data_IF_343880860120
#
_entry.id   IF_343880860120
#
_cell.length_a   1.000
_cell.length_b   1.000
_cell.length_c   1.000
_cell.angle_alpha   90.00
_cell.angle_beta   90.00
_cell.angle_gamma   90.00
#
_symmetry.space_group_name_H-M   'P 1'
#
loop_
_entity.id
_entity.type
_entity.pdbx_description
1 polymer ?
#
# COMPACT_ATOMS: atom_id res chain seq x y z
N UNK A 1 3.53 -34.01 57.98
CA UNK A 1 4.40 -33.00 58.63
C UNK A 1 4.14 -31.36 57.84
N UNK A 2 3.56 -30.78 58.31
CA UNK A 2 3.24 -29.33 58.02
C UNK A 2 2.52 -28.84 56.67
N UNK A 3 1.41 -28.14 56.32
CA UNK A 3 1.62 -27.00 54.96
C UNK A 3 2.09 -25.85 55.44
N UNK A 4 2.18 -25.01 54.73
CA UNK A 4 2.90 -23.69 54.75
C UNK A 4 1.57 -22.48 54.23
N UNK A 5 0.80 -21.93 55.25
CA UNK A 5 -0.22 -20.83 54.98
C UNK A 5 0.69 -19.52 54.72
N UNK A 6 0.18 -18.62 53.56
CA UNK A 6 0.32 -17.54 53.10
C UNK A 6 0.30 -16.13 53.80
N UNK A 7 1.25 -14.88 53.80
CA UNK A 7 0.96 -13.80 54.37
C UNK A 7 1.32 -13.16 52.88
N UNK A 8 0.16 -12.40 52.75
CA UNK A 8 -0.36 -10.94 52.39
C UNK A 8 0.74 -10.27 52.91
N UNK A 9 1.74 -9.13 52.53
CA UNK A 9 1.43 -7.80 53.20
C UNK A 9 1.15 -7.02 51.46
N UNK A 10 0.47 -5.78 51.94
CA UNK A 10 -0.01 -4.75 51.28
C UNK A 10 1.23 -3.92 51.73
N UNK A 11 1.12 -2.80 50.42
CA UNK A 11 1.16 -1.45 50.50
C UNK A 11 0.91 0.01 50.18
N UNK A 12 0.18 0.58 50.69
CA UNK A 12 -0.46 1.50 50.42
C UNK A 12 0.13 3.21 50.90
N UNK A 13 0.45 3.85 49.37
CA UNK A 13 0.89 4.92 49.83
C UNK A 13 0.06 5.77 48.56
N UNK A 14 -1.25 6.98 48.62
CA UNK A 14 -1.57 8.36 48.87
C UNK A 14 -0.83 9.04 47.98
N UNK A 15 -2.09 9.47 47.35
CA UNK A 15 -2.37 10.52 46.44
C UNK A 15 -1.35 12.03 46.72
N UNK A 16 -1.28 12.79 45.40
CA UNK A 16 -1.09 14.41 45.40
C UNK A 16 -1.09 14.86 44.73
N UNK A 17 -2.47 15.44 44.71
CA UNK A 17 -3.39 16.74 42.96
C UNK A 17 -2.58 18.06 43.88
N UNK A 18 -1.85 18.43 42.91
CA UNK A 18 -1.94 20.37 42.90
C UNK A 18 -2.49 20.90 41.34
N UNK A 19 -3.65 20.85 42.18
CA UNK A 19 -4.51 22.35 41.21
C UNK A 19 -3.54 23.44 41.53
N UNK A 20 -3.14 24.47 39.91
CA UNK A 20 -3.12 25.48 40.18
C UNK A 20 -3.94 26.44 39.38
N UNK A 21 -5.24 26.67 39.69
CA UNK A 21 -6.04 27.22 38.83
C UNK A 21 -6.12 28.94 39.47
N UNK A 22 -6.19 29.81 38.75
CA UNK A 22 -6.33 31.76 38.69
C UNK A 22 -6.50 32.12 37.50
N UNK A 23 -7.24 32.68 36.36
CA UNK A 23 -8.43 33.71 36.96
C UNK A 23 -8.39 34.71 35.61
N UNK A 24 -8.83 35.07 34.45
CA UNK A 24 -10.56 36.01 35.25
C UNK A 24 -10.95 36.07 33.66
N UNK A 25 -12.38 36.46 34.16
CA UNK A 25 -13.29 36.78 33.19
C UNK A 25 -13.48 37.69 32.27
N UNK A 26 -14.08 37.21 30.86
CA UNK A 26 -15.25 38.51 30.55
C UNK A 26 -16.07 38.00 29.87
N UNK A 27 -17.09 38.24 29.93
CA UNK A 27 -18.68 38.33 29.63
C UNK A 27 -19.00 38.85 27.75
N UNK A 28 -20.07 38.32 27.26
CA UNK A 28 -20.90 39.22 26.73
C UNK A 28 -21.28 39.01 25.10
N UNK A 29 -21.94 38.58 24.69
CA UNK A 29 -22.70 38.45 23.15
C UNK A 29 -23.23 37.66 22.48
N UNK A 30 -24.57 37.47 22.87
CA UNK A 30 -25.23 36.59 22.11
C UNK A 30 -25.17 37.53 20.56
N UNK A 31 -25.16 36.77 18.98
CA UNK A 31 -26.56 37.05 17.99
C UNK A 31 -26.74 35.92 17.21
N UNK A 32 -27.89 35.49 17.17
CA UNK A 32 -27.95 34.89 16.02
C UNK A 32 -28.25 35.45 14.55
N UNK A 33 -27.63 35.17 13.32
CA UNK A 33 -28.09 34.64 12.11
C UNK A 33 -28.01 33.70 11.52
N UNK A 34 -29.01 33.43 10.54
CA UNK A 34 -29.19 31.92 9.92
C UNK A 34 -28.78 32.32 8.57
N UNK A 35 -28.14 31.06 7.69
CA UNK A 35 -28.30 31.07 6.73
C UNK A 35 -27.29 29.66 6.14
N UNK A 36 -28.86 28.75 5.98
CA UNK A 36 -28.36 27.54 5.73
C UNK A 36 -28.65 27.18 4.49
N UNK A 37 -27.36 27.21 3.05
CA UNK A 37 -27.26 26.99 1.98
C UNK A 37 -26.66 25.66 1.40
N UNK A 38 -27.28 25.01 1.01
CA UNK A 38 -27.32 23.82 0.01
C UNK A 38 -26.01 23.81 -0.93
N UNK A 39 -25.15 23.15 -0.60
CA UNK A 39 -24.45 23.12 -2.27
C UNK A 39 -23.55 21.70 -1.82
N UNK A 40 -24.02 20.99 -2.98
CA UNK A 40 -23.25 19.54 -2.89
C UNK A 40 -21.77 19.87 -3.72
N UNK A 41 -20.62 19.31 -2.75
CA UNK A 41 -19.43 19.18 -3.33
C UNK A 41 -19.34 17.93 -4.19
N UNK A 42 -19.12 18.15 -5.48
CA UNK A 42 -18.18 17.12 -6.34
C UNK A 42 -17.54 16.71 -6.45
N UNK A 43 -16.91 15.21 -5.95
CA UNK A 43 -15.88 14.63 -5.80
C UNK A 43 -15.18 14.79 -7.29
N UNK A 44 -14.04 15.69 -7.53
CA UNK A 44 -13.37 15.74 -8.81
C UNK A 44 -12.05 14.57 -7.83
N UNK A 45 -11.88 13.55 -8.76
CA UNK A 45 -10.34 12.90 -8.19
C UNK A 45 -9.51 13.40 -8.60
N UNK A 46 -8.46 14.20 -7.89
CA UNK A 46 -7.51 14.25 -8.32
C UNK A 46 -6.29 13.42 -8.29
N UNK A 47 -5.80 12.80 -9.29
CA UNK A 47 -4.66 12.06 -9.54
C UNK A 47 -3.56 12.83 -9.03
N UNK A 48 -3.03 12.57 -8.15
CA UNK A 48 -1.79 13.20 -7.35
C UNK A 48 -0.48 12.73 -7.66
N UNK A 49 0.53 13.60 -8.16
CA UNK A 49 1.63 13.30 -8.10
C UNK A 49 2.27 13.13 -6.70
N UNK A 50 2.81 11.48 -6.17
CA UNK A 50 3.16 11.27 -5.08
C UNK A 50 4.47 11.87 -4.66
N UNK A 51 4.68 12.69 -3.83
CA UNK A 51 6.45 13.04 -3.68
C UNK A 51 6.74 12.76 -2.83
N UNK A 52 6.68 11.42 -1.71
CA UNK A 52 6.59 11.25 -0.77
C UNK A 52 8.28 11.03 -0.51
N UNK A 53 9.62 10.37 -1.61
CA UNK A 53 10.60 10.08 -1.65
C UNK A 53 11.71 11.10 -2.31
N UNK A 54 11.04 11.86 -2.88
CA UNK A 54 12.52 12.81 -3.67
C UNK A 54 12.74 12.72 -5.03
N UNK A 55 11.34 11.66 -5.67
CA UNK A 55 11.15 11.55 -6.75
C UNK A 55 9.84 11.55 -7.13
N UNK A 56 9.31 11.78 -8.44
CA UNK A 56 7.89 11.60 -8.87
C UNK A 56 6.84 10.61 -9.51
N UNK A 57 6.67 9.76 -8.38
CA UNK A 57 5.43 9.12 -9.32
C UNK A 57 4.07 9.39 -10.15
N UNK A 58 3.83 8.69 -10.79
CA UNK A 58 2.83 8.59 -11.83
C UNK A 58 1.62 7.58 -11.36
N UNK A 59 0.82 7.77 -11.24
CA UNK A 59 -0.25 6.72 -10.68
C UNK A 59 -0.66 6.35 -11.77
N UNK A 60 -1.20 5.44 -12.24
CA UNK A 60 -1.83 4.59 -13.38
C UNK A 60 -3.11 4.66 -13.09
N UNK A 61 -3.73 4.64 -12.03
CA UNK A 61 -4.99 4.50 -12.45
C UNK A 61 -5.61 4.28 -10.73
N UNK A 62 -6.58 4.20 -9.90
CA UNK A 62 -7.29 4.22 -8.82
C UNK A 62 -6.61 3.44 -7.68
N UNK A 63 -6.34 2.99 -6.66
CA UNK A 63 -5.99 1.84 -6.38
C UNK A 63 -7.04 0.64 -5.55
N UNK A 64 -7.00 -0.46 -5.61
CA UNK A 64 -8.10 -1.41 -5.87
C UNK A 64 -7.68 -2.13 -4.62
N UNK A 65 -8.83 -2.56 -3.99
CA UNK A 65 -8.88 -3.22 -2.99
C UNK A 65 -9.42 -4.74 -3.03
N UNK A 66 -8.60 -5.68 -2.44
CA UNK A 66 -9.09 -7.06 -2.88
C UNK A 66 -8.74 -8.07 -1.98
N UNK A 67 -8.74 -9.18 -1.58
CA UNK A 67 -9.11 -10.15 -0.56
C UNK A 67 -7.92 -9.59 0.69
N UNK A 68 -8.01 -8.29 1.41
CA UNK A 68 -7.75 -8.03 2.44
C UNK A 68 -6.17 -7.46 2.12
N UNK A 69 -5.97 -6.85 0.51
CA UNK A 69 -4.91 -6.20 0.02
C UNK A 69 -5.23 -4.66 -0.62
N UNK A 70 -4.56 -3.61 -0.44
CA UNK A 70 -4.67 -2.29 -1.24
C UNK A 70 -3.68 -2.65 -2.21
N UNK A 71 -3.35 -2.46 -3.45
CA UNK A 71 -2.91 -2.70 -4.71
C UNK A 71 -3.12 -1.09 -5.56
N UNK A 72 -1.78 -0.83 -5.14
CA UNK A 72 -1.95 0.69 -6.23
C UNK A 72 -0.40 0.11 -7.48
N UNK A 73 -0.26 0.75 -8.25
CA UNK A 73 0.24 1.05 -9.83
C UNK A 73 1.32 1.95 -10.36
N UNK A 74 1.72 2.08 -10.26
CA UNK A 74 2.91 3.38 -10.49
C UNK A 74 3.69 3.09 -11.47
N UNK A 75 4.25 4.16 -11.87
CA UNK A 75 5.18 4.39 -12.77
C UNK A 75 5.90 5.76 -13.02
N UNK A 76 7.27 5.44 -12.73
CA UNK A 76 8.73 6.27 -13.06
C UNK A 76 9.78 6.38 -14.09
N UNK A 77 10.82 7.42 -13.71
CA UNK A 77 11.84 7.03 -14.55
C UNK A 77 12.81 5.89 -14.15
N UNK A 78 13.30 4.85 -15.46
CA UNK A 78 13.86 3.64 -15.02
C UNK A 78 15.08 3.94 -13.97
N UNK A 79 14.85 2.66 -13.26
CA UNK A 79 16.00 2.93 -11.97
C UNK A 79 17.63 1.99 -11.96
N UNK A 80 18.51 1.81 -11.87
CA UNK A 80 19.54 1.04 -11.71
C UNK A 80 19.11 0.31 -10.96
N UNK A 81 19.45 -1.34 -10.38
CA UNK A 81 19.09 -2.34 -9.80
C UNK A 81 20.62 -3.10 -8.99
N UNK A 82 20.46 -3.26 -8.25
CA UNK A 82 21.31 -4.94 -7.70
C UNK A 82 20.68 -6.13 -6.97
N UNK A 83 21.00 -6.89 -7.33
CA UNK A 83 22.23 -6.82 -7.98
C UNK A 83 22.07 -7.68 -9.15
N UNK A 84 23.11 -6.75 -10.49
CA UNK A 84 22.73 -6.20 -11.90
C UNK A 84 22.01 -7.87 -12.38
N UNK A 85 23.06 -9.10 -12.16
CA UNK A 85 22.12 -10.46 -12.92
C UNK A 85 20.92 -10.62 -12.50
N UNK A 86 20.06 -10.00 -11.91
CA UNK A 86 18.66 -9.88 -11.03
C UNK A 86 18.11 -9.04 -11.42
N UNK A 87 18.68 -8.11 -12.31
CA UNK A 87 17.76 -6.45 -12.04
C UNK A 87 16.69 -6.75 -13.34
N UNK A 88 17.08 -7.54 -14.38
CA UNK A 88 16.43 -7.55 -15.63
C UNK A 88 17.24 -6.85 -16.24
N UNK A 89 16.30 -6.20 -18.11
CA UNK A 89 16.93 -4.87 -18.46
C UNK A 89 17.60 -3.86 -17.73
N UNK A 90 18.51 -3.23 -18.79
CA UNK A 90 18.90 -1.94 -17.93
C UNK A 90 18.46 -0.57 -17.70
N UNK A 91 18.28 0.18 -17.50
CA UNK A 91 17.96 1.27 -17.24
C UNK A 91 17.82 2.69 -18.64
N UNK A 92 18.96 2.18 -19.08
CA UNK A 92 18.96 3.15 -20.38
C UNK A 92 18.56 2.50 -21.41
N UNK A 93 17.95 1.27 -21.49
CA UNK A 93 16.93 -0.08 -22.81
C UNK A 93 16.02 0.28 -22.35
N UNK A 94 15.27 0.83 -20.92
CA UNK A 94 13.92 0.96 -20.48
C UNK A 94 13.58 2.19 -20.79
N UNK A 95 11.87 2.24 -20.99
CA UNK A 95 11.00 3.47 -21.01
C UNK A 95 11.04 4.23 -19.23
N UNK A 96 10.61 3.25 -18.98
CA UNK A 96 9.77 3.39 -17.22
C UNK A 96 10.33 2.34 -16.00
N UNK A 97 10.29 2.48 -14.81
CA UNK A 97 10.17 1.63 -13.93
C UNK A 97 8.77 2.07 -13.49
N UNK A 98 8.39 0.53 -13.31
CA UNK A 98 6.96 -0.24 -13.35
C UNK A 98 6.33 -0.91 -12.15
N UNK A 99 5.54 -0.32 -11.02
CA UNK A 99 5.89 -0.51 -9.61
C UNK A 99 4.37 -1.19 -9.45
N UNK A 100 4.31 -2.07 -8.77
CA UNK A 100 3.44 -2.87 -8.00
C UNK A 100 3.26 -2.80 -6.25
N UNK A 101 2.86 -1.49 -5.59
CA UNK A 101 2.75 -1.68 -4.02
C UNK A 101 1.32 -2.08 -3.52
N UNK A 102 1.66 -2.97 -2.85
CA UNK A 102 0.93 -4.17 -2.14
C UNK A 102 0.94 -4.17 -0.72
N UNK A 103 -0.35 -3.47 -0.06
CA UNK A 103 -0.22 -3.56 1.31
C UNK A 103 -1.18 -4.01 1.94
N UNK A 104 -1.12 -4.69 2.86
CA UNK A 104 -2.13 -5.34 3.67
C UNK A 104 -3.39 -4.31 4.20
N UNK A 105 -4.32 -4.27 3.89
CA UNK A 105 -5.76 -3.71 4.92
C UNK A 105 -6.00 -4.26 5.94
N UNK A 106 -6.41 -2.88 6.88
CA UNK A 106 -6.34 -2.95 7.97
C UNK A 106 -7.34 -4.39 8.74
N UNK A 107 -8.05 -4.84 7.73
CA UNK A 107 -9.21 -5.82 7.79
C UNK A 107 -8.46 -7.47 7.56
N UNK A 108 -7.23 -7.00 6.88
CA UNK A 108 -6.36 -8.28 6.42
C UNK A 108 -6.16 -9.68 7.60
N UNK A 109 -6.91 -10.74 7.12
CA UNK A 109 -7.25 -12.10 7.72
C UNK A 109 -6.19 -12.97 7.90
N UNK A 110 -4.79 -12.99 6.86
CA UNK A 110 -3.97 -13.60 6.87
C UNK A 110 -2.93 -13.49 7.89
N UNK A 111 -3.01 -12.15 9.04
CA UNK A 111 -1.70 -11.77 9.78
C UNK A 111 -0.92 -10.88 9.50
N UNK A 112 -0.70 -10.47 8.41
CA UNK A 112 -0.43 -8.77 8.07
C UNK A 112 -1.23 -8.27 8.75
N UNK A 113 -0.04 -6.96 9.04
CA UNK A 113 -0.73 -5.90 10.00
C UNK A 113 -0.97 -4.70 8.90
N UNK A 114 -2.33 -4.01 9.23
CA UNK A 114 -2.70 -2.84 8.24
C UNK A 114 -1.69 -2.09 7.94
N UNK A 115 -1.98 -1.90 6.97
CA UNK A 115 -0.81 -0.59 5.64
C UNK A 115 0.69 -1.39 5.74
N UNK A 116 1.40 -2.87 5.96
CA UNK A 116 2.26 -2.82 5.74
C UNK A 116 2.14 -4.00 4.81
N UNK A 117 3.44 -3.76 4.14
CA UNK A 117 3.62 -4.30 2.45
C UNK A 117 3.47 -5.92 2.27
N UNK A 118 3.02 -6.17 2.20
CA UNK A 118 2.81 -8.01 1.88
C UNK A 118 4.22 -8.44 1.35
N UNK A 119 5.00 -9.43 1.62
CA UNK A 119 5.88 -10.10 1.28
C UNK A 119 5.43 -11.43 0.02
N UNK A 120 6.12 -11.86 -0.33
CA UNK A 120 6.44 -13.05 -0.94
C UNK A 120 4.99 -13.53 -1.96
N UNK A 121 4.22 -12.55 -2.33
CA UNK A 121 3.84 -12.84 -3.46
C UNK A 121 4.58 -13.22 -4.67
N UNK A 122 4.06 -13.53 -5.64
CA UNK A 122 4.31 -13.67 -7.09
C UNK A 122 3.56 -12.85 -7.91
N UNK A 123 4.45 -11.75 -8.14
CA UNK A 123 3.40 -10.42 -9.13
C UNK A 123 4.00 -10.48 -10.77
N UNK A 124 2.87 -10.43 -11.75
CA UNK A 124 2.87 -10.37 -12.97
C UNK A 124 2.00 -9.20 -13.24
N UNK A 125 2.55 -8.64 -14.35
CA UNK A 125 2.63 -7.79 -15.57
C UNK A 125 1.85 -8.14 -16.57
N UNK A 126 1.09 -7.59 -16.99
CA UNK A 126 0.45 -8.20 -18.25
C UNK A 126 0.51 -6.87 -19.57
N UNK A 127 0.74 -6.11 -20.09
CA UNK A 127 0.87 -4.66 -20.87
C UNK A 127 0.34 -4.69 -22.29
N UNK A 128 -1.16 -4.21 -22.49
CA UNK A 128 -1.18 -4.22 -23.92
C UNK A 128 -1.67 -2.79 -24.72
N UNK A 129 -1.17 -2.74 -25.17
CA UNK A 129 -1.45 -1.01 -26.25
C UNK A 129 -2.56 -1.51 -26.91
N UNK A 130 -3.65 -0.87 -26.69
CA UNK A 130 -5.07 -1.15 -27.16
C UNK A 130 -5.43 -0.19 -28.48
N UNK A 131 -4.21 0.62 -28.93
CA UNK A 131 -4.23 1.21 -29.92
C UNK A 131 -3.70 0.75 -31.37
N UNK A 132 -2.64 -0.19 -30.73
CA UNK A 132 -1.69 -1.04 -32.04
C UNK A 132 -2.20 -2.18 -31.33
N UNK A 133 -2.69 -2.98 -30.55
CA UNK A 133 -2.99 -4.19 -30.40
C UNK A 133 -1.58 -4.93 -30.01
N UNK A 134 -0.57 -4.62 -29.56
CA UNK A 134 0.82 -5.17 -29.48
C UNK A 134 0.51 -5.56 -27.35
N UNK A 135 1.30 -6.64 -27.51
CA UNK A 135 1.42 -7.21 -26.04
C UNK A 135 2.46 -7.25 -25.77
N UNK A 136 2.95 -7.38 -24.05
CA UNK A 136 4.14 -8.01 -23.69
C UNK A 136 3.79 -8.11 -22.34
N UNK A 137 4.36 -9.26 -21.61
CA UNK A 137 4.12 -9.55 -20.01
C UNK A 137 5.22 -9.76 -19.40
N UNK A 138 5.13 -9.54 -18.07
CA UNK A 138 6.62 -10.08 -17.92
C UNK A 138 6.08 -10.36 -15.55
N UNK A 139 7.50 -10.88 -15.15
CA UNK A 139 7.21 -10.70 -13.49
C UNK A 139 8.18 -10.00 -12.97
N UNK A 140 7.40 -9.48 -12.03
CA UNK A 140 8.03 -8.63 -11.08
C UNK A 140 9.09 -8.65 -9.98
N UNK A 141 10.33 -8.12 -9.45
CA UNK A 141 11.25 -8.56 -8.49
C UNK A 141 10.56 -7.95 -7.38
N UNK A 142 10.55 -8.52 -6.07
CA UNK A 142 10.76 -8.19 -4.83
C UNK A 142 11.94 -6.82 -4.92
N UNK A 143 12.11 -5.42 -3.91
CA UNK A 143 12.98 -4.84 -4.43
C UNK A 143 12.93 -4.20 -3.24
N UNK A 144 13.59 -2.77 -2.59
CA UNK A 144 13.45 -1.65 -2.27
C UNK A 144 13.97 -0.18 -2.57
N UNK A 145 12.89 0.63 -2.61
CA UNK A 145 13.22 2.04 -2.86
C UNK A 145 13.88 2.74 -1.47
N UNK A 146 13.96 4.08 -1.88
CA UNK A 146 13.81 5.20 -0.83
C UNK A 146 12.81 5.20 0.28
N UNK A 147 11.57 5.09 -0.57
CA UNK A 147 10.01 4.83 0.31
C UNK A 147 9.74 3.79 0.75
N UNK A 148 10.03 2.59 0.24
CA UNK A 148 10.19 1.19 0.81
C UNK A 148 10.07 -0.22 0.04
N UNK A 149 9.65 -0.94 0.48
CA UNK A 149 9.76 -2.36 -0.17
C UNK A 149 8.64 -2.44 -1.21
N UNK A 150 8.70 -2.96 -2.45
CA UNK A 150 7.76 -2.99 -3.31
C UNK A 150 8.02 -4.29 -4.18
N UNK A 151 7.39 -4.33 -5.75
CA UNK A 151 7.43 -5.27 -6.34
C UNK A 151 7.14 -4.34 -7.99
N UNK A 152 8.81 -4.52 -8.62
CA UNK A 152 8.86 -3.91 -9.39
C UNK A 152 9.64 -4.07 -10.78
N UNK A 153 9.27 -3.51 -11.91
CA UNK A 153 10.68 -3.98 -13.03
C UNK A 153 10.91 -2.54 -13.76
N UNK A 154 11.72 -2.33 -14.46
CA UNK A 154 11.95 -2.11 -15.96
C UNK A 154 11.56 -2.12 -17.14
N UNK A 155 10.82 -1.75 -17.69
CA UNK A 155 10.07 -1.86 -18.97
C UNK A 155 10.38 -1.05 -20.07
N UNK A 156 10.42 -1.76 -21.46
CA UNK A 156 10.43 -1.03 -22.51
C UNK A 156 8.76 -0.72 -22.97
N UNK A 157 8.27 0.21 -23.38
CA UNK A 157 7.10 0.08 -23.50
C UNK A 157 7.14 0.42 -25.06
N UNK A 158 5.78 -0.16 -25.53
CA UNK A 158 5.75 -0.27 -27.11
C UNK A 158 4.84 0.76 -27.39
N UNK A 159 5.82 1.78 -27.59
CA UNK A 159 5.35 3.53 -28.29
C UNK A 159 4.35 4.30 -27.29
N UNK A 160 4.12 5.27 -27.47
CA UNK A 160 2.78 6.04 -27.13
C UNK A 160 1.66 5.31 -27.58
N UNK A 161 0.22 6.17 -26.26
CA UNK A 161 -1.13 5.37 -26.27
C UNK A 161 -1.82 5.15 -25.31
N UNK A 162 -3.06 4.51 -25.49
CA UNK A 162 -4.22 4.24 -24.48
C UNK A 162 -3.28 2.53 -24.34
N UNK A 163 -3.55 2.16 -22.86
CA UNK A 163 -2.93 1.08 -22.47
C UNK A 163 -3.91 0.22 -21.47
N UNK A 164 -4.02 -0.96 -21.34
CA UNK A 164 -4.48 -2.03 -20.92
C UNK A 164 -3.44 -2.58 -19.78
N UNK A 165 -3.34 -2.09 -18.67
CA UNK A 165 -2.31 -2.50 -17.62
C UNK A 165 -2.85 -4.07 -16.46
N UNK A 166 -2.71 -5.28 -16.76
CA UNK A 166 -3.47 -6.51 -15.46
C UNK A 166 -2.21 -6.95 -14.91
N UNK A 167 -2.07 -6.86 -13.49
CA UNK A 167 -1.70 -7.38 -12.47
C UNK A 167 -2.01 -8.87 -11.74
N UNK A 168 -1.33 -9.87 -11.91
CA UNK A 168 -1.62 -11.20 -11.83
C UNK A 168 -0.68 -11.71 -10.74
N UNK A 169 -1.65 -11.98 -9.89
CA UNK A 169 -0.99 -11.93 -8.33
C UNK A 169 -0.91 -13.39 -7.50
N UNK A 170 -0.08 -13.38 -7.12
CA UNK A 170 0.02 -15.51 -6.80
C UNK A 170 0.16 -15.05 -5.29
N UNK A 171 -0.24 -16.03 -4.47
CA UNK A 171 -0.60 -16.03 -2.61
C UNK A 171 0.68 -16.36 -2.63
N UNK A 172 1.29 -15.94 -1.50
CA UNK A 172 2.30 -15.82 -0.62
C UNK A 172 2.53 -16.96 -0.50
N UNK A 173 1.65 -18.60 -0.59
CA UNK A 173 1.73 -19.68 -0.37
C UNK A 173 2.68 -20.18 -1.39
N UNK A 174 2.91 -20.20 -2.40
CA UNK A 174 3.15 -20.31 -3.56
C UNK A 174 5.21 -19.89 -3.76
N UNK A 175 5.17 -19.13 -2.69
CA UNK A 175 6.77 -19.02 -2.49
C UNK A 175 7.14 -19.59 -0.92
N UNK A 176 6.59 -20.46 -0.46
CA UNK A 176 6.62 -21.19 0.68
C UNK A 176 6.21 -20.59 2.14
N UNK A 177 5.34 -19.34 2.16
CA UNK A 177 5.07 -18.77 3.40
C UNK A 177 3.71 -19.36 4.23
N UNK A 178 3.82 -19.60 4.84
CA UNK A 178 3.44 -20.21 6.70
C UNK A 178 1.99 -19.65 6.97
N UNK A 179 0.87 -19.62 7.56
CA UNK A 179 -0.16 -20.03 8.38
C UNK A 179 -0.19 -20.86 9.31
N UNK A 180 -0.34 -19.82 10.44
CA UNK A 180 -0.52 -20.85 11.58
C UNK A 180 -2.05 -21.00 11.59
N UNK A 181 -2.26 -22.01 11.64
CA UNK A 181 -3.78 -22.75 11.64
C UNK A 181 -4.57 -23.02 12.91
N UNK A 182 -3.54 -23.25 13.98
CA UNK A 182 -4.40 -23.87 15.46
C UNK A 182 -4.98 -22.93 16.14
N UNK A 183 -5.59 -23.49 17.20
CA UNK A 183 -6.95 -22.32 17.64
C UNK A 183 -6.05 -21.73 18.67
N UNK A 184 -5.02 -21.30 19.49
CA UNK A 184 -4.39 -21.04 19.86
C UNK A 184 -3.53 -19.76 19.35
N UNK A 185 -3.34 -19.90 18.40
CA UNK A 185 -2.14 -18.82 17.43
C UNK A 185 -2.82 -18.39 15.73
N UNK A 186 -3.94 -19.52 15.75
CA UNK A 186 -3.97 -19.51 13.90
C UNK A 186 -4.63 -17.42 13.57
N UNK A 187 -4.56 -17.83 12.62
CA UNK A 187 -5.08 -16.47 11.98
C UNK A 187 -6.65 -17.36 10.94
N UNK A 188 -7.80 -16.72 10.93
CA UNK A 188 -9.14 -17.04 10.87
C UNK A 188 -9.08 -17.08 9.02
N UNK A 189 -8.18 -16.06 8.07
CA UNK A 189 -8.15 -16.47 6.77
C UNK A 189 -7.29 -17.45 6.01
N UNK A 190 -7.48 -17.51 5.26
CA UNK A 190 -6.65 -18.68 3.91
C UNK A 190 -6.25 -17.79 3.02
N UNK A 191 -4.91 -18.55 1.74
CA UNK A 191 -4.30 -17.40 0.91
C UNK A 191 -5.37 -17.93 -0.03
N UNK A 192 -5.46 -16.88 -1.32
CA UNK A 192 -5.98 -16.91 -2.65
C UNK A 192 -5.53 -18.25 -3.20
N UNK A 193 -6.58 -19.13 -3.81
CA UNK A 193 -6.21 -20.45 -4.39
C UNK A 193 -5.99 -19.97 -6.64
N UNK A 194 -6.30 -19.31 -6.50
CA UNK A 194 -6.10 -18.50 -7.94
C UNK A 194 -5.70 -17.49 -7.85
N UNK A 195 -4.70 -16.95 -8.87
CA UNK A 195 -3.90 -15.78 -8.82
C UNK A 195 -5.45 -14.56 -8.90
N UNK A 196 -5.31 -13.09 -8.26
CA UNK A 196 -5.88 -12.28 -8.23
C UNK A 196 -5.28 -11.49 -9.70
N UNK A 197 -6.32 -11.00 -10.19
CA UNK A 197 -6.12 -9.98 -11.55
C UNK A 197 -6.87 -8.81 -11.00
N UNK A 198 -5.80 -8.01 -11.09
CA UNK A 198 -6.54 -6.33 -11.13
C UNK A 198 -6.03 -5.74 -12.37
N UNK A 199 -6.75 -4.89 -12.66
CA UNK A 199 -6.38 -4.15 -14.41
C UNK A 199 -7.02 -2.84 -14.24
N UNK A 200 -6.02 -2.09 -15.03
CA UNK A 200 -6.37 -0.58 -15.01
C UNK A 200 -6.44 0.20 -16.95
N UNK A 201 -6.91 1.08 -17.50
CA UNK A 201 -6.67 1.43 -18.57
C UNK A 201 -6.31 2.51 -18.22
N UNK A 202 -4.91 3.19 -19.27
CA UNK A 202 -4.30 4.28 -18.50
C UNK A 202 -4.05 4.72 -20.31
N UNK A 203 -3.51 6.26 -20.29
CA UNK A 203 -2.66 6.60 -21.61
C UNK A 203 -1.41 6.85 -20.90
N UNK A 204 -0.42 6.29 -21.95
CA UNK A 204 1.10 6.19 -21.58
C UNK A 204 1.37 7.57 -23.02
N UNK A 205 2.07 8.32 -22.16
CA UNK A 205 3.07 8.94 -23.35
C UNK A 205 4.71 9.35 -22.56
N UNK A 206 5.35 8.46 -24.04
CA UNK A 206 6.83 9.22 -23.26
C UNK A 206 6.98 10.05 -22.81
N UNK A 207 7.66 10.36 -21.49
CA UNK A 207 8.40 11.11 -20.42
C UNK A 207 9.89 11.32 -20.73
N UNK A 208 10.39 12.76 -20.83
CA UNK A 208 11.75 13.11 -19.95
C UNK A 208 11.51 13.34 -18.28
N UNK A 209 12.02 12.37 -17.60
CA UNK A 209 12.03 12.76 -16.03
C UNK A 209 13.46 13.46 -16.22
#
# INVERSE_FOLDING_TARGET
MRPRKAHLLGLAVALAVAALALGACSTGGRNSAASNKTAAEQSQGSKGDSQAAGFTEYPIGDEVEIEGLNVAAVYFQPVQMEPAEKAGPKAEETDVHLEADIHALNDNQTGFGGGEWVPYLTVKYQLKNLDTGKDQEGTFMPMSASDGPHYGANVKMMGAGKYKLTFIIESPEKQGYLLHVDEETGVPGRFWRKPLEVSWEFNYLPRKF
#
